data_IF_220013685057
#
_entry.id   IF_220013685057
#
_cell.length_a   1.000
_cell.length_b   1.000
_cell.length_c   1.000
_cell.angle_alpha   90.00
_cell.angle_beta   90.00
_cell.angle_gamma   90.00
#
_symmetry.space_group_name_H-M   'P 1'
#
loop_
_entity.id
_entity.type
_entity.pdbx_description
1 polymer ?
#
# COMPACT_ATOMS: atom_id res chain seq x y z
N UNK A 1 20.00 -0.68 20.00
CA UNK A 1 18.95 -0.19 19.47
C UNK A 1 18.06 -1.25 19.48
N UNK A 2 16.70 -0.71 19.92
CA UNK A 2 15.30 -1.65 19.95
C UNK A 2 15.14 -2.40 19.05
N UNK A 3 14.44 -3.62 19.31
CA UNK A 3 13.42 -4.82 18.51
C UNK A 3 13.10 -3.86 17.24
N UNK A 4 12.27 -3.29 17.71
CA UNK A 4 10.85 -2.22 16.75
C UNK A 4 12.10 -1.63 15.49
N UNK A 5 13.57 -1.02 16.05
CA UNK A 5 14.26 0.14 15.28
C UNK A 5 14.49 -1.04 13.80
N UNK A 6 14.88 -2.27 14.17
CA UNK A 6 15.24 -3.11 13.28
C UNK A 6 14.07 -4.18 12.51
N UNK A 7 13.22 -3.85 12.92
CA UNK A 7 11.69 -3.95 12.26
C UNK A 7 11.43 -2.85 11.27
N UNK A 8 11.61 -2.06 11.73
CA UNK A 8 11.14 -0.35 10.96
C UNK A 8 12.26 -0.85 9.55
N UNK A 9 13.91 -0.86 10.03
CA UNK A 9 14.43 -0.69 8.93
C UNK A 9 14.79 -1.90 7.75
N UNK A 10 13.93 -2.80 8.66
CA UNK A 10 13.49 -3.85 7.55
C UNK A 10 12.68 -3.81 6.88
N UNK A 11 11.56 -3.15 7.25
CA UNK A 11 10.45 -2.93 6.61
C UNK A 11 10.93 -2.13 5.39
N UNK A 12 11.89 -0.78 5.15
CA UNK A 12 12.06 0.02 4.62
C UNK A 12 12.93 -0.32 3.72
N UNK A 13 13.93 -1.53 4.06
CA UNK A 13 14.52 -2.05 2.71
C UNK A 13 14.32 -3.04 2.00
N UNK A 14 12.79 -3.51 2.92
CA UNK A 14 12.51 -4.60 2.10
C UNK A 14 11.65 -4.16 0.88
N UNK A 15 11.08 -3.42 1.18
CA UNK A 15 10.09 -2.22 -0.21
C UNK A 15 11.22 -1.52 -0.92
N UNK A 16 12.24 -0.94 -0.69
CA UNK A 16 13.04 -0.77 -1.35
C UNK A 16 13.71 -1.54 -2.21
N UNK A 17 13.86 -2.66 -1.81
CA UNK A 17 14.78 -3.48 -2.92
C UNK A 17 13.44 -3.49 -3.60
N UNK A 18 12.41 -4.29 -3.32
CA UNK A 18 11.31 -4.60 -4.18
C UNK A 18 11.19 -3.67 -5.14
N UNK A 19 10.73 -2.02 -4.60
CA UNK A 19 10.38 -1.09 -6.06
C UNK A 19 11.74 -0.70 -6.56
N UNK A 20 13.14 -1.15 -6.39
CA UNK A 20 14.13 -1.04 -7.04
C UNK A 20 13.99 -1.74 -8.37
N UNK A 21 13.90 -3.42 -8.06
CA UNK A 21 13.57 -4.14 -9.02
C UNK A 21 12.42 -3.74 -10.10
N UNK A 22 11.72 -3.51 -10.07
CA UNK A 22 10.01 -3.50 -10.48
C UNK A 22 10.58 -1.80 -11.17
N UNK A 23 11.17 -0.89 -10.72
CA UNK A 23 10.96 0.64 -11.30
C UNK A 23 9.79 1.51 -10.79
N UNK A 24 10.24 2.73 -10.94
CA UNK A 24 9.58 3.51 -10.68
C UNK A 24 7.89 3.64 -11.37
N UNK A 25 8.16 4.12 -12.77
CA UNK A 25 7.01 3.51 -13.79
C UNK A 25 5.72 2.04 -13.27
N UNK A 26 6.61 1.42 -12.84
CA UNK A 26 5.53 0.13 -12.36
C UNK A 26 5.08 0.31 -11.28
N UNK A 27 6.02 0.78 -9.98
CA UNK A 27 5.09 1.47 -8.95
C UNK A 27 4.36 2.07 -9.20
N UNK A 28 4.25 3.24 -10.13
CA UNK A 28 3.12 4.15 -10.40
C UNK A 28 1.67 3.71 -11.09
N UNK A 29 2.33 2.65 -11.99
CA UNK A 29 1.33 2.15 -12.56
C UNK A 29 0.76 1.11 -11.56
N UNK A 30 1.32 0.53 -11.13
CA UNK A 30 0.55 -0.49 -9.87
C UNK A 30 -0.48 0.08 -9.23
N UNK A 31 -0.18 1.66 -8.49
CA UNK A 31 -1.26 2.29 -7.51
C UNK A 31 -1.94 2.60 -8.94
N UNK A 32 -1.69 3.35 -10.18
CA UNK A 32 -2.90 3.45 -10.83
C UNK A 32 -3.89 2.78 -11.16
N UNK A 33 -3.68 1.14 -11.57
CA UNK A 33 -3.87 -0.46 -11.26
C UNK A 33 -5.57 -0.73 -10.70
N UNK A 34 -4.48 0.45 -9.23
CA UNK A 34 -5.16 0.30 -7.66
C UNK A 34 -6.49 0.74 -7.83
N UNK A 35 -6.06 2.15 -8.27
CA UNK A 35 -7.21 3.02 -8.35
C UNK A 35 -8.32 2.60 -9.45
N UNK A 36 -7.93 2.12 -10.31
CA UNK A 36 -9.04 1.54 -11.70
C UNK A 36 -9.65 0.70 -11.16
N UNK A 37 -9.38 -0.44 -10.43
CA UNK A 37 -9.73 -1.03 -10.09
C UNK A 37 -11.53 -0.86 -8.61
N UNK A 38 -11.23 0.06 -8.20
CA UNK A 38 -11.70 0.83 -6.78
C UNK A 38 -12.94 1.44 -7.69
N UNK A 39 -12.38 2.23 -8.66
CA UNK A 39 -13.63 3.09 -9.93
C UNK A 39 -14.05 2.02 -10.44
N UNK A 40 -13.63 0.82 -11.44
CA UNK A 40 -14.86 0.02 -11.88
C UNK A 40 -15.57 -0.41 -11.24
N UNK A 41 -15.30 -1.07 -10.05
CA UNK A 41 -16.44 -1.70 -9.20
C UNK A 41 -17.05 -0.94 -8.37
N UNK A 42 -16.86 0.56 -8.11
CA UNK A 42 -18.12 1.24 -7.80
C UNK A 42 -19.06 1.47 -8.85
N UNK A 43 -18.48 1.79 -10.00
CA UNK A 43 -19.08 2.31 -11.40
C UNK A 43 -20.18 0.90 -11.59
N UNK A 44 -19.66 -0.80 -11.63
CA UNK A 44 -19.90 -1.64 -12.28
C UNK A 44 -20.78 -2.19 -11.16
N UNK A 45 -20.91 -1.89 -10.13
CA UNK A 45 -21.34 -2.80 -8.94
C UNK A 45 -23.09 -3.02 -9.06
N UNK A 46 -23.62 -2.15 -8.95
CA UNK A 46 -25.09 -1.64 -9.11
C UNK A 46 -25.84 -2.60 -9.97
N UNK A 47 -24.89 -2.84 -11.52
CA UNK A 47 -25.57 -3.72 -12.78
C UNK A 47 -25.59 -5.15 -12.02
N UNK A 48 -24.79 -5.74 -11.22
CA UNK A 48 -24.88 -6.95 -10.65
C UNK A 48 -25.65 -7.56 -9.91
N UNK A 49 -26.19 -6.41 -9.51
CA UNK A 49 -27.39 -6.68 -8.08
C UNK A 49 -28.57 -6.28 -8.72
N UNK A 50 -28.85 -6.08 -9.81
CA UNK A 50 -30.56 -5.98 -9.72
C UNK A 50 -31.37 -6.78 -9.19
N UNK A 51 -31.14 -8.13 -8.93
CA UNK A 51 -31.82 -8.43 -8.48
C UNK A 51 -32.25 -9.08 -7.10
N UNK A 52 -33.83 -8.23 -6.81
CA UNK A 52 -34.71 -8.75 -5.75
C UNK A 52 -34.12 -9.67 -4.33
N UNK A 53 -33.97 -8.67 -3.01
CA UNK A 53 -34.80 -9.08 -1.93
C UNK A 53 -33.27 -10.23 -1.70
N UNK A 54 -32.21 -10.09 -1.72
CA UNK A 54 -31.00 -10.77 -0.90
C UNK A 54 -30.86 -10.36 0.21
N UNK A 55 -30.66 -11.38 1.34
CA UNK A 55 -30.31 -10.95 2.75
C UNK A 55 -29.12 -10.18 3.07
N UNK A 56 -29.43 -9.42 3.89
CA UNK A 56 -28.04 -8.53 4.28
C UNK A 56 -26.78 -9.04 4.41
N UNK A 57 -26.94 -10.22 4.77
CA UNK A 57 -25.46 -10.89 5.31
C UNK A 57 -24.85 -11.16 3.75
N UNK A 58 -25.58 -11.57 3.02
CA UNK A 58 -25.37 -12.54 1.84
C UNK A 58 -25.14 -11.31 0.89
N UNK A 59 -25.67 -10.15 1.05
CA UNK A 59 -25.13 -9.06 0.41
C UNK A 59 -24.10 -8.47 0.35
N UNK A 60 -23.32 -8.21 1.89
CA UNK A 60 -21.85 -8.40 1.93
C UNK A 60 -21.03 -8.95 1.24
N UNK A 61 -21.05 -10.42 1.20
CA UNK A 61 -20.32 -11.38 1.19
C UNK A 61 -19.83 -11.07 -0.46
N UNK A 62 -21.37 -11.26 -1.74
CA UNK A 62 -21.25 -10.80 -2.68
C UNK A 62 -20.08 -9.65 -2.87
N UNK A 63 -20.76 -8.53 -2.20
CA UNK A 63 -19.80 -7.20 -2.61
C UNK A 63 -18.76 -7.56 -2.52
N UNK A 64 -17.69 -8.11 -1.70
CA UNK A 64 -16.29 -8.41 -1.30
C UNK A 64 -15.91 -9.33 -2.04
N UNK A 65 -16.68 -10.25 -2.93
CA UNK A 65 -16.44 -11.13 -4.02
C UNK A 65 -16.41 -10.43 -5.31
N UNK A 66 -17.31 -9.34 -5.61
CA UNK A 66 -17.11 -8.68 -6.63
C UNK A 66 -16.02 -8.10 -6.91
N UNK A 67 -15.62 -6.77 -5.63
CA UNK A 67 -14.48 -6.25 -5.29
C UNK A 67 -13.05 -7.40 -6.04
N UNK A 68 -13.08 -8.20 -5.37
CA UNK A 68 -12.20 -8.99 -5.57
C UNK A 68 -11.88 -9.58 -6.89
N UNK A 69 -12.89 -9.74 -7.68
CA UNK A 69 -13.24 -10.10 -8.58
C UNK A 69 -12.78 -9.31 -9.92
N UNK A 70 -12.92 -7.83 -9.68
CA UNK A 70 -12.62 -7.25 -10.45
C UNK A 70 -11.08 -6.16 -9.79
N UNK A 71 -10.87 -6.41 -8.95
CA UNK A 71 -9.08 -6.13 -8.37
C UNK A 71 -8.28 -7.45 -8.96
N UNK A 72 -8.84 -8.32 -9.49
CA UNK A 72 -7.58 -9.24 -9.60
C UNK A 72 -7.76 -9.24 -11.67
N UNK A 73 -9.03 -8.88 -12.22
CA UNK A 73 -9.41 -8.47 -13.14
C UNK A 73 -8.38 -7.27 -13.70
N UNK A 74 -8.66 -6.35 -13.21
CA UNK A 74 -7.68 -5.23 -13.08
C UNK A 74 -6.19 -5.20 -13.21
N UNK A 75 -5.58 -5.91 -12.20
CA UNK A 75 -4.66 -6.34 -11.86
C UNK A 75 -4.00 -7.74 -13.42
N UNK A 76 -4.31 -8.38 -13.77
CA UNK A 76 -4.04 -9.20 -14.92
C UNK A 76 -3.77 -8.25 -15.94
N UNK A 77 -5.21 -7.31 -15.98
CA UNK A 77 -5.09 -6.60 -17.46
C UNK A 77 -3.83 -5.21 -17.16
N UNK A 78 -3.48 -4.93 -16.13
CA UNK A 78 -2.52 -3.88 -15.77
C UNK A 78 -0.77 -4.99 -16.03
N UNK A 79 -0.64 -5.88 -15.66
CA UNK A 79 0.80 -6.81 -15.64
C UNK A 79 0.81 -6.92 -17.30
N UNK A 80 -0.32 -6.90 -18.18
CA UNK A 80 -0.05 -7.09 -19.93
C UNK A 80 0.18 -5.98 -20.23
N UNK A 81 -0.28 -4.95 -19.69
CA UNK A 81 0.02 -3.38 -20.30
C UNK A 81 1.55 -2.87 -19.74
N UNK A 82 1.78 -3.55 -18.52
CA UNK A 82 3.02 -3.38 -17.94
C UNK A 82 4.23 -4.47 -18.89
N UNK A 83 4.22 -5.47 -18.82
CA UNK A 83 4.81 -6.40 -20.03
C UNK A 83 5.08 -5.52 -21.54
N UNK A 84 4.27 -4.86 -21.84
CA UNK A 84 4.13 -3.88 -23.00
C UNK A 84 4.70 -2.44 -23.30
N UNK A 85 4.93 -1.95 -22.12
CA UNK A 85 5.45 -0.98 -21.57
C UNK A 85 7.13 -0.93 -21.80
N UNK A 86 7.23 -2.14 -20.64
CA UNK A 86 8.67 -2.55 -20.27
C UNK A 86 9.23 -3.01 -21.79
N UNK A 87 8.81 -3.76 -23.08
CA UNK A 87 9.23 -3.79 -24.05
C UNK A 87 9.88 -2.39 -24.80
N UNK A 88 9.59 -1.46 -24.89
CA UNK A 88 9.71 0.18 -25.47
C UNK A 88 11.00 0.71 -24.94
N UNK A 89 11.20 0.40 -23.62
CA UNK A 89 12.05 1.20 -22.85
C UNK A 89 12.97 0.90 -23.12
N UNK A 90 13.87 0.17 -24.21
CA UNK A 90 15.66 -0.36 -24.70
C UNK A 90 16.74 0.59 -24.85
N UNK A 91 16.41 1.84 -24.19
CA UNK A 91 17.48 3.03 -23.92
C UNK A 91 18.29 2.65 -22.30
N UNK A 92 19.27 2.19 -22.07
CA UNK A 92 20.16 1.69 -20.74
C UNK A 92 19.95 2.68 -19.86
N UNK A 93 20.25 4.11 -20.25
CA UNK A 93 20.18 5.29 -18.96
C UNK A 93 18.97 5.54 -18.75
N UNK A 94 17.68 5.50 -19.26
CA UNK A 94 15.96 5.75 -18.82
C UNK A 94 16.49 4.56 -17.96
N UNK A 95 16.56 3.25 -18.46
CA UNK A 95 16.12 1.92 -16.91
C UNK A 95 16.47 2.48 -15.60
N UNK A 96 18.13 2.46 -15.75
CA UNK A 96 18.96 2.90 -14.29
C UNK A 96 18.27 3.80 -13.54
N UNK A 97 17.46 4.98 -14.18
CA UNK A 97 17.13 6.35 -13.17
C UNK A 97 15.70 6.00 -13.34
N UNK A 98 15.23 5.18 -13.87
CA UNK A 98 13.67 4.70 -13.15
C UNK A 98 13.90 3.56 -12.53
N UNK A 99 14.67 3.01 -11.95
CA UNK A 99 14.67 1.67 -10.80
C UNK A 99 15.80 2.79 -9.82
N UNK A 100 16.12 3.59 -10.02
CA UNK A 100 16.93 4.65 -8.67
C UNK A 100 15.66 5.21 -8.23
N UNK A 101 14.62 5.79 -8.94
CA UNK A 101 13.57 6.47 -8.51
C UNK A 101 12.55 5.59 -7.43
N UNK A 102 12.47 4.19 -8.05
CA UNK A 102 12.07 3.48 -7.53
C UNK A 102 11.95 2.84 -6.86
N UNK A 103 13.31 3.01 -5.76
CA UNK A 103 14.05 2.78 -4.70
C UNK A 103 13.47 3.55 -3.66
N UNK A 104 13.47 5.05 -4.17
CA UNK A 104 13.08 5.95 -3.06
C UNK A 104 11.46 6.34 -3.25
N UNK A 105 10.79 5.71 -4.33
CA UNK A 105 9.25 5.14 -3.87
C UNK A 105 8.76 4.45 -3.18
N UNK A 106 9.83 3.29 -2.97
CA UNK A 106 9.58 2.21 -2.22
C UNK A 106 10.11 2.45 -1.06
N UNK A 107 10.89 3.42 -0.43
CA UNK A 107 11.62 3.78 0.64
C UNK A 107 9.88 4.50 1.30
N UNK A 108 9.54 5.41 0.54
CA UNK A 108 8.23 6.31 0.92
C UNK A 108 7.15 5.18 1.39
N UNK A 109 6.77 4.66 0.57
CA UNK A 109 5.73 3.49 0.70
C UNK A 109 6.51 2.72 2.04
N UNK A 110 7.60 2.35 2.42
CA UNK A 110 7.76 1.79 3.36
C UNK A 110 7.58 2.61 4.72
N UNK A 111 7.45 4.19 4.59
CA UNK A 111 7.22 4.88 5.29
C UNK A 111 5.49 5.07 5.80
N UNK A 112 4.60 4.29 4.73
CA UNK A 112 3.35 4.96 4.73
C UNK A 112 3.21 3.48 5.47
N UNK A 113 3.81 2.49 5.16
CA UNK A 113 3.01 1.39 5.64
C UNK A 113 3.17 1.08 7.22
N UNK A 114 5.13 1.86 7.51
CA UNK A 114 4.67 1.83 9.46
C UNK A 114 3.95 2.72 9.88
N UNK A 115 3.38 3.84 9.40
CA UNK A 115 2.83 4.89 9.88
C UNK A 115 1.42 4.04 9.80
N UNK A 116 0.62 3.72 8.93
CA UNK A 116 -0.76 2.80 9.00
C UNK A 116 -0.80 1.97 9.73
N UNK A 117 0.45 1.15 9.87
CA UNK A 117 0.72 -0.14 11.22
C UNK A 117 0.75 0.33 12.30
N UNK A 118 1.14 1.56 12.91
CA UNK A 118 1.37 2.60 14.34
C UNK A 118 0.24 3.18 14.32
N UNK A 119 -0.42 3.27 13.55
CA UNK A 119 -2.37 3.86 13.57
C UNK A 119 -2.77 2.78 14.17
N UNK A 120 -3.10 2.09 12.80
CA UNK A 120 -3.69 0.62 12.97
C UNK A 120 -4.04 0.15 14.95
N UNK A 121 -2.48 0.18 15.02
CA UNK A 121 -2.35 -0.85 16.51
C UNK A 121 -2.88 0.34 17.52
N UNK A 122 -2.39 1.84 17.29
CA UNK A 122 -3.22 3.05 18.82
C UNK A 122 -5.06 2.30 18.37
N UNK A 123 -5.11 2.13 17.32
CA UNK A 123 -6.72 2.53 16.99
C UNK A 123 -7.33 1.69 17.50
N UNK A 124 -6.74 -0.15 17.64
CA UNK A 124 -7.21 -1.35 18.28
C UNK A 124 -7.10 -1.48 19.52
N UNK A 125 -5.96 -1.35 19.73
CA UNK A 125 -5.11 -1.30 21.49
C UNK A 125 -4.37 -0.56 21.89
N UNK A 126 -5.09 1.01 22.27
CA UNK A 126 -4.30 1.88 23.07
C UNK A 126 -3.43 1.67 24.29
N UNK A 127 -3.74 0.68 24.95
CA UNK A 127 -2.69 0.17 26.28
C UNK A 127 -1.87 -0.82 26.04
N UNK A 128 -1.70 -1.32 24.57
CA UNK A 128 -0.66 -1.80 23.92
C UNK A 128 0.40 -0.54 23.05
N UNK A 129 -0.36 0.09 22.42
CA UNK A 129 0.33 1.43 21.91
C UNK A 129 1.20 2.33 23.13
N UNK A 130 0.76 2.66 24.15
CA UNK A 130 1.32 3.10 25.26
C UNK A 130 2.18 2.68 25.51
N UNK A 131 2.50 0.93 25.92
CA UNK A 131 3.52 0.33 26.77
C UNK A 131 4.56 0.07 25.65
N UNK A 132 4.08 0.48 23.89
CA UNK A 132 5.62 0.17 23.15
C UNK A 132 6.27 1.79 23.37
N UNK A 133 5.38 2.40 23.43
CA UNK A 133 5.91 3.99 23.64
C UNK A 133 6.62 4.26 25.06
N UNK A 134 6.34 3.62 25.60
CA UNK A 134 7.61 3.85 27.04
C UNK A 134 8.31 2.91 26.90
N UNK A 135 8.60 1.61 26.34
CA UNK A 135 9.62 1.05 26.47
C UNK A 135 10.32 1.37 25.22
N UNK A 136 9.64 2.18 24.02
CA UNK A 136 10.79 2.41 23.18
C UNK A 136 11.11 3.74 22.73
N UNK A 137 10.97 5.00 24.26
CA UNK A 137 11.23 5.96 23.88
C UNK A 137 12.21 6.77 23.78
N UNK A 138 13.42 5.62 23.56
CA UNK A 138 14.80 5.84 23.03
C UNK A 138 15.21 5.76 21.82
N UNK A 139 14.37 4.98 20.83
CA UNK A 139 14.41 4.51 19.38
C UNK A 139 14.19 5.43 18.62
N UNK A 140 14.73 5.79 17.90
CA UNK A 140 15.06 6.89 17.01
C UNK A 140 13.87 6.81 15.68
N UNK A 141 13.98 5.84 15.54
CA UNK A 141 12.47 5.74 14.05
C UNK A 141 11.21 5.81 14.94
N UNK A 142 10.72 4.98 15.76
CA UNK A 142 10.10 4.67 16.29
C UNK A 142 9.25 6.38 16.90
N UNK A 143 10.25 7.15 17.63
CA UNK A 143 10.18 8.56 17.91
C UNK A 143 9.53 9.29 16.64
N UNK A 144 11.13 9.31 15.74
CA UNK A 144 10.61 9.86 14.31
C UNK A 144 9.00 9.44 13.77
N UNK A 145 8.63 8.40 13.64
CA UNK A 145 7.27 7.92 13.06
C UNK A 145 5.90 8.35 13.90
N UNK A 146 6.22 8.44 15.03
CA UNK A 146 5.33 8.62 16.21
C UNK A 146 5.01 10.32 15.80
N UNK A 147 6.35 11.22 15.79
CA UNK A 147 5.62 12.72 15.83
C UNK A 147 5.02 12.53 14.62
N UNK A 148 5.36 11.84 13.14
CA UNK A 148 4.60 12.24 12.10
C UNK A 148 3.65 11.60 12.52
N UNK A 149 2.80 10.93 13.16
CA UNK A 149 1.37 10.42 13.53
C UNK A 149 1.20 11.53 14.27
N UNK A 150 1.14 11.89 15.50
CA UNK A 150 1.34 13.04 16.28
C UNK A 150 0.61 14.30 16.02
N UNK A 151 1.83 14.88 14.70
CA UNK A 151 1.07 16.24 13.59
C UNK A 151 0.05 16.20 12.81
N UNK A 152 -0.22 14.45 12.29
CA UNK A 152 -1.30 14.67 11.65
C UNK A 152 -2.94 13.78 11.92
N UNK A 153 -2.67 13.74 13.74
CA UNK A 153 -4.09 13.11 14.34
C UNK A 153 -4.83 14.21 14.28
N UNK A 154 -4.72 15.54 14.22
CA UNK A 154 -5.95 16.68 14.29
C UNK A 154 -6.38 17.09 12.82
N UNK A 155 -6.06 16.00 11.73
CA UNK A 155 -6.30 16.48 10.36
C UNK A 155 -7.47 15.08 10.35
N UNK A 156 -7.93 14.10 10.68
CA UNK A 156 -8.17 12.63 10.69
C UNK A 156 -9.37 12.99 11.99
#
# INVERSE_FOLDING_TARGET
MLIIDYLFIFILIYFSIISFFKGLINEILTIFIWFLSFYFFKKYYHYVFFEKKIDINIFYFKKIILLFFYFIFILVIGCIINNYLNFRIKNIYINNINRILGLFFGLFKGCLIILILLYSLNYIDKKLYNYILLTNNKSLLFIFFNNILYKYKYFL
#
